data_IF_046056509453
#
_entry.id   IF_046056509453
#
_cell.length_a   1.000
_cell.length_b   1.000
_cell.length_c   1.000
_cell.angle_alpha   90.00
_cell.angle_beta   90.00
_cell.angle_gamma   90.00
#
_symmetry.space_group_name_H-M   'P 1'
#
loop_
_entity.id
_entity.type
_entity.pdbx_description
1 polymer ?
#
# COMPACT_ATOMS: atom_id res chain seq x y z
N UNK A 1 14.67 28.15 -18.50
CA UNK A 1 14.40 27.51 -17.05
C UNK A 1 12.90 27.79 -16.85
N UNK A 2 12.67 26.83 -16.52
CA UNK A 2 11.31 26.72 -15.78
C UNK A 2 11.62 25.96 -13.94
N UNK A 3 11.15 26.33 -13.29
CA UNK A 3 11.29 26.42 -11.80
C UNK A 3 10.17 25.17 -11.39
N UNK A 4 10.86 24.27 -11.38
CA UNK A 4 10.20 23.10 -10.77
C UNK A 4 9.55 23.73 -8.95
N UNK A 5 8.60 23.96 -8.37
CA UNK A 5 8.22 23.53 -7.37
C UNK A 5 7.14 22.39 -6.62
N UNK A 6 8.45 22.07 -6.22
CA UNK A 6 8.23 20.71 -5.79
C UNK A 6 7.19 21.04 -4.09
N UNK A 7 6.22 20.74 -4.47
CA UNK A 7 4.97 20.79 -3.36
C UNK A 7 5.41 19.64 -2.55
N UNK A 8 6.22 19.76 -1.76
CA UNK A 8 6.07 18.78 -0.29
C UNK A 8 4.81 19.01 0.55
N UNK A 9 4.39 18.03 0.65
CA UNK A 9 3.15 17.63 1.52
C UNK A 9 3.85 17.36 2.68
N UNK A 10 4.31 18.08 4.03
CA UNK A 10 4.07 17.57 4.90
C UNK A 10 2.89 17.70 5.94
N UNK A 11 2.81 16.69 6.11
CA UNK A 11 1.55 16.22 7.00
C UNK A 11 2.46 16.22 8.33
N UNK A 12 1.89 17.55 9.03
CA UNK A 12 2.37 17.67 10.33
C UNK A 12 1.13 16.91 11.18
N UNK A 13 2.07 15.93 11.75
CA UNK A 13 1.41 15.02 12.64
C UNK A 13 1.62 15.35 14.19
N UNK A 14 1.16 16.65 14.78
CA UNK A 14 0.98 17.24 15.83
C UNK A 14 0.88 15.99 16.70
N UNK A 15 1.89 15.27 17.39
CA UNK A 15 2.36 14.65 18.15
C UNK A 15 1.45 15.01 19.99
N UNK A 16 0.73 15.02 20.00
CA UNK A 16 0.68 15.67 21.96
C UNK A 16 1.32 14.60 22.60
N UNK A 17 2.23 14.92 23.17
CA UNK A 17 2.87 14.10 24.07
C UNK A 17 2.34 14.46 25.68
N UNK A 18 1.68 13.74 25.99
CA UNK A 18 1.44 13.80 27.05
C UNK A 18 2.27 13.00 27.90
N UNK A 19 2.78 13.40 29.55
CA UNK A 19 3.89 13.22 30.11
C UNK A 19 3.10 11.87 30.48
N UNK A 20 3.90 10.78 30.18
CA UNK A 20 3.23 9.05 30.96
C UNK A 20 4.30 9.57 32.18
N UNK A 21 3.49 9.66 33.40
CA UNK A 21 4.75 10.20 34.55
C UNK A 21 4.13 8.47 35.41
N UNK A 22 5.38 7.27 34.55
CA UNK A 22 5.52 6.22 34.90
C UNK A 22 6.15 6.17 36.09
N UNK A 23 5.69 6.47 37.28
CA UNK A 23 5.94 6.19 39.06
C UNK A 23 5.18 4.93 38.74
N UNK A 24 6.64 3.81 39.11
CA UNK A 24 6.49 2.17 39.26
C UNK A 24 5.83 2.33 40.59
N UNK A 25 4.75 2.53 40.89
CA UNK A 25 3.61 1.92 42.54
C UNK A 25 3.75 0.39 42.58
N UNK A 26 4.64 0.24 42.84
CA UNK A 26 4.70 -1.29 43.00
C UNK A 26 3.84 -1.29 44.36
N UNK A 27 2.12 -1.98 44.43
CA UNK A 27 1.56 -1.96 45.62
C UNK A 27 2.02 -2.93 46.45
N UNK A 28 2.05 -3.50 47.70
CA UNK A 28 2.30 -4.10 48.69
C UNK A 28 1.72 -5.31 48.22
N UNK A 29 2.10 -6.11 48.22
CA UNK A 29 0.94 -7.92 48.03
C UNK A 29 -0.51 -7.81 48.96
N UNK A 30 -1.25 -8.03 48.51
CA UNK A 30 -2.88 -7.92 49.22
C UNK A 30 -2.75 -8.75 50.56
N UNK A 31 -2.79 -8.11 51.36
CA UNK A 31 -2.90 -9.20 52.92
C UNK A 31 -4.00 -9.83 52.59
N UNK A 32 -3.86 -10.96 52.48
CA UNK A 32 -5.10 -12.24 52.57
C UNK A 32 -5.85 -11.46 53.77
N UNK A 33 -7.16 -11.78 52.96
CA UNK A 33 -8.67 -11.64 53.76
C UNK A 33 -8.28 -11.86 55.43
N UNK A 34 -8.96 -11.33 56.14
CA UNK A 34 -8.82 -11.97 57.67
C UNK A 34 -9.83 -13.37 57.48
N UNK A 35 -10.09 -14.22 58.01
CA UNK A 35 -10.83 -15.55 58.26
C UNK A 35 -12.07 -14.88 58.40
N UNK A 36 -13.27 -15.42 57.12
CA UNK A 36 -14.40 -14.91 57.50
C UNK A 36 -14.57 -14.29 56.45
N UNK A 37 -13.44 -13.02 55.95
CA UNK A 37 -14.32 -12.55 54.99
C UNK A 37 -14.70 -12.74 53.67
N UNK A 38 -15.62 -11.76 52.69
CA UNK A 38 -16.33 -12.44 51.48
C UNK A 38 -14.80 -12.45 50.77
N UNK A 39 -14.76 -13.39 49.75
CA UNK A 39 -14.01 -13.75 48.78
C UNK A 39 -13.59 -12.51 47.72
N UNK A 40 -12.52 -11.63 47.99
CA UNK A 40 -12.05 -10.60 46.46
C UNK A 40 -13.03 -10.81 45.79
N UNK A 41 -13.35 -9.56 45.31
CA UNK A 41 -14.22 -9.42 44.03
C UNK A 41 -13.39 -9.67 42.82
N UNK A 42 -13.91 -10.35 42.20
CA UNK A 42 -13.22 -11.29 40.79
C UNK A 42 -12.27 -10.14 40.27
N UNK A 43 -10.77 -10.17 40.00
CA UNK A 43 -9.83 -9.43 39.61
C UNK A 43 -10.45 -9.23 38.10
N UNK A 44 -10.68 -7.87 38.12
CA UNK A 44 -10.95 -7.60 36.06
C UNK A 44 -9.73 -7.47 35.48
N UNK A 45 -9.40 -8.42 35.05
CA UNK A 45 -8.45 -8.85 34.03
C UNK A 45 -8.37 -7.71 32.85
N UNK A 46 -7.09 -6.59 32.62
CA UNK A 46 -7.69 -5.97 31.68
C UNK A 46 -8.00 -6.91 30.75
N UNK A 47 -8.35 -6.01 29.71
CA UNK A 47 -8.77 -7.09 28.67
C UNK A 47 -7.86 -6.72 27.31
N UNK A 48 -7.00 -7.47 27.76
CA UNK A 48 -5.94 -7.73 26.33
C UNK A 48 -6.63 -6.91 25.29
N UNK A 49 -6.34 -6.05 24.51
CA UNK A 49 -6.42 -6.08 22.84
C UNK A 49 -5.24 -7.15 21.95
N UNK A 50 -6.08 -8.28 21.75
CA UNK A 50 -5.57 -8.96 20.89
C UNK A 50 -5.09 -8.25 19.66
N UNK A 51 -3.72 -7.89 19.83
CA UNK A 51 -3.47 -7.41 18.75
C UNK A 51 -3.54 -7.85 17.19
N UNK A 52 -3.64 -7.59 15.86
CA UNK A 52 -3.43 -8.68 15.15
C UNK A 52 -2.11 -8.79 14.44
N UNK A 53 -1.73 -10.02 14.39
CA UNK A 53 -0.21 -10.41 13.95
C UNK A 53 -0.04 -10.62 12.46
N UNK A 54 0.60 -9.76 12.31
CA UNK A 54 1.00 -9.60 10.77
C UNK A 54 1.87 -10.26 9.89
N UNK A 55 2.66 -10.86 10.87
CA UNK A 55 3.39 -11.97 10.07
C UNK A 55 3.01 -13.29 9.38
N UNK A 56 3.43 -13.31 8.24
CA UNK A 56 3.03 -14.72 7.57
C UNK A 56 3.40 -14.62 6.09
N UNK A 57 2.41 -15.58 5.53
CA UNK A 57 2.29 -15.17 3.45
C UNK A 57 0.83 -14.75 3.79
N UNK A 58 0.61 -13.72 2.49
CA UNK A 58 -0.42 -13.64 2.00
C UNK A 58 -1.00 -13.57 1.36
N UNK A 59 -2.02 -13.56 0.71
CA UNK A 59 -2.60 -13.24 -1.03
C UNK A 59 -3.86 -12.53 -0.79
N UNK A 60 -3.95 -11.80 -1.99
CA UNK A 60 -5.23 -10.96 -2.46
C UNK A 60 -5.61 -10.60 -3.75
N UNK A 61 -6.54 -9.69 -3.52
CA UNK A 61 -7.39 -8.52 -4.56
C UNK A 61 -7.02 -7.48 -4.55
N UNK A 62 -7.31 -6.59 -5.68
CA UNK A 62 -7.74 -5.11 -5.40
C UNK A 62 -8.31 -4.75 -7.25
N UNK A 63 -8.55 -3.76 -6.47
CA UNK A 63 -8.92 -2.39 -7.38
C UNK A 63 -9.20 -1.12 -7.30
N UNK A 64 -8.22 -0.43 -8.23
CA UNK A 64 -8.19 1.02 -7.79
C UNK A 64 -8.30 1.62 -9.10
N UNK A 65 -7.87 2.72 -9.36
CA UNK A 65 -8.06 4.22 -10.77
C UNK A 65 -7.02 4.28 -10.49
N UNK A 66 -6.61 4.07 -11.61
CA UNK A 66 -4.95 5.06 -12.01
C UNK A 66 -5.29 6.32 -13.16
N UNK A 67 -4.62 7.28 -12.99
CA UNK A 67 -3.72 8.45 -13.97
C UNK A 67 -2.89 8.69 -13.86
N UNK A 68 -2.41 9.12 -15.34
CA UNK A 68 -1.04 9.30 -15.39
C UNK A 68 -0.79 10.48 -16.81
N UNK A 69 0.49 10.48 -17.10
CA UNK A 69 0.88 11.87 -17.71
C UNK A 69 1.91 10.87 -18.91
N UNK A 70 2.42 10.83 -19.77
CA UNK A 70 2.91 10.46 -21.24
C UNK A 70 4.18 11.19 -21.47
N UNK A 71 5.52 11.65 -21.12
CA UNK A 71 6.47 12.64 -21.26
C UNK A 71 6.11 12.38 -22.85
N UNK A 72 6.67 14.40 -22.75
CA UNK A 72 6.65 14.03 -24.14
C UNK A 72 5.03 14.77 -25.24
N UNK A 73 4.08 14.20 -24.69
CA UNK A 73 3.05 14.10 -25.20
C UNK A 73 1.80 14.60 -24.23
N UNK A 74 0.43 14.98 -24.48
CA UNK A 74 -0.63 15.89 -24.22
C UNK A 74 -1.62 14.48 -23.36
N UNK A 75 -1.35 13.18 -23.90
CA UNK A 75 -2.17 12.27 -23.55
C UNK A 75 -1.65 11.92 -21.84
N UNK A 76 -3.57 11.40 -20.96
CA UNK A 76 -3.34 11.25 -19.61
C UNK A 76 -4.12 10.38 -19.56
N UNK A 77 -3.79 8.81 -20.05
CA UNK A 77 -4.26 7.87 -20.01
C UNK A 77 -4.69 7.51 -18.07
N UNK A 78 -6.05 7.17 -18.22
CA UNK A 78 -7.10 7.41 -16.95
C UNK A 78 -8.06 6.25 -17.25
N UNK A 79 -8.06 5.34 -16.03
CA UNK A 79 -8.99 4.04 -16.01
C UNK A 79 -8.78 2.96 -14.75
N UNK A 80 -9.76 2.34 -14.41
CA UNK A 80 -9.69 1.33 -13.53
C UNK A 80 -8.57 0.21 -13.73
N UNK A 81 -8.05 0.08 -12.11
CA UNK A 81 -7.14 -1.16 -12.82
C UNK A 81 -7.68 -2.39 -11.50
N UNK A 82 -7.32 -3.47 -12.01
CA UNK A 82 -7.69 -4.39 -11.11
C UNK A 82 -6.83 -5.71 -11.34
N UNK A 83 -6.23 -6.04 -10.19
CA UNK A 83 -4.95 -7.32 -9.73
C UNK A 83 -5.46 -8.34 -8.63
N UNK A 84 -3.90 -9.10 -8.79
CA UNK A 84 -3.73 -9.88 -7.48
C UNK A 84 -2.72 -9.71 -7.22
N UNK A 85 -2.19 -9.98 -5.76
CA UNK A 85 -1.20 -9.56 -5.38
C UNK A 85 -1.16 -10.87 -3.92
N UNK A 86 0.57 -11.06 -3.26
CA UNK A 86 1.02 -11.93 -2.67
C UNK A 86 2.04 -11.28 -2.04
N UNK A 87 2.48 -11.66 -0.82
CA UNK A 87 3.36 -11.30 -0.43
C UNK A 87 3.84 -12.06 1.06
N UNK A 88 4.66 -11.50 1.87
CA UNK A 88 5.51 -12.03 3.37
C UNK A 88 5.74 -10.93 4.29
N UNK A 89 4.95 -11.13 5.17
CA UNK A 89 5.13 -10.10 5.95
C UNK A 89 6.30 -10.80 7.22
N UNK A 90 7.19 -10.17 8.10
CA UNK A 90 7.89 -10.33 9.17
C UNK A 90 7.46 -9.27 10.13
N UNK A 91 7.20 -9.63 11.24
CA UNK A 91 6.59 -8.76 12.24
C UNK A 91 7.60 -8.42 13.75
N UNK A 92 8.28 -7.37 14.23
CA UNK A 92 8.96 -7.46 15.21
C UNK A 92 8.63 -6.75 16.47
N UNK A 93 7.87 -6.88 17.43
CA UNK A 93 6.89 -5.70 18.07
C UNK A 93 6.02 -5.09 17.31
N UNK A 94 5.51 -4.08 16.86
CA UNK A 94 5.14 -2.73 16.46
C UNK A 94 5.25 -2.66 15.17
N UNK A 95 6.94 -3.14 14.33
CA UNK A 95 7.61 -3.05 13.23
C UNK A 95 7.30 -4.13 12.43
N UNK A 96 6.99 -3.86 11.23
CA UNK A 96 6.48 -4.74 9.90
C UNK A 96 7.14 -4.81 8.84
N UNK A 97 8.09 -5.63 8.69
CA UNK A 97 8.92 -5.40 7.59
C UNK A 97 7.90 -6.76 6.43
N UNK A 98 7.94 -6.00 5.01
CA UNK A 98 7.43 -7.50 3.60
C UNK A 98 8.05 -6.92 2.68
N UNK A 99 7.72 -8.25 1.81
CA UNK A 99 7.99 -8.10 0.41
C UNK A 99 6.43 -8.07 -0.37
N UNK A 100 6.04 -7.82 -1.29
CA UNK A 100 4.86 -7.72 -2.25
C UNK A 100 5.33 -7.94 -3.43
N UNK A 101 4.38 -8.95 -4.09
CA UNK A 101 4.22 -8.87 -5.67
C UNK A 101 3.06 -8.68 -6.18
N UNK A 102 2.96 -8.12 -6.56
CA UNK A 102 1.33 -8.00 -7.61
C UNK A 102 1.65 -7.63 -9.55
N UNK A 103 0.70 -8.04 -9.57
CA UNK A 103 0.08 -7.93 -11.14
C UNK A 103 -1.80 -7.26 -11.25
N UNK A 104 -1.45 -6.11 -12.26
CA UNK A 104 -2.74 -5.21 -12.64
C UNK A 104 -2.92 -5.65 -14.21
N UNK A 105 -3.81 -5.73 -14.43
CA UNK A 105 -4.62 -5.25 -15.69
C UNK A 105 -5.70 -4.03 -15.73
N UNK A 106 -5.10 -3.35 -16.71
CA UNK A 106 -5.96 -2.05 -16.45
C UNK A 106 -6.52 -1.29 -17.74
N UNK A 107 -7.25 -0.83 -17.67
CA UNK A 107 -8.34 0.15 -19.04
C UNK A 107 -8.03 1.45 -18.70
N UNK A 108 -6.84 1.40 -18.62
CA UNK A 108 -6.18 2.48 -18.84
C UNK A 108 -5.71 3.34 -20.37
N UNK A 109 -6.88 3.61 -21.06
CA UNK A 109 -6.37 4.14 -22.44
C UNK A 109 -7.16 5.45 -22.34
N UNK A 110 -6.08 6.28 -23.52
CA UNK A 110 -6.03 7.04 -23.88
C UNK A 110 -5.87 7.51 -25.60
N UNK A 111 -6.76 8.55 -26.12
CA UNK A 111 -6.57 8.53 -28.04
C UNK A 111 -6.57 9.71 -27.77
N UNK A 112 -5.12 10.17 -28.08
CA UNK A 112 -4.52 11.31 -28.91
C UNK A 112 -4.80 11.35 -30.39
N UNK A 113 -5.85 11.88 -31.39
CA UNK A 113 -5.65 11.34 -32.90
C UNK A 113 -3.94 11.95 -33.50
N UNK A 114 -3.57 10.98 -34.29
CA UNK A 114 -3.56 10.13 -34.55
C UNK A 114 -3.29 8.61 -33.88
N UNK A 115 -2.95 8.95 -32.33
CA UNK A 115 -2.25 8.24 -31.83
C UNK A 115 -2.98 7.99 -30.56
N UNK A 116 -2.94 6.46 -30.05
CA UNK A 116 -3.85 5.78 -29.38
C UNK A 116 -2.59 4.52 -28.46
N UNK A 117 -2.82 5.41 -27.28
CA UNK A 117 -1.76 5.13 -25.76
C UNK A 117 -2.31 3.64 -24.94
N UNK A 118 -2.30 2.79 -24.82
CA UNK A 118 -2.88 1.52 -23.32
C UNK A 118 -1.70 1.34 -22.65
N UNK A 119 -2.21 0.80 -21.56
CA UNK A 119 -1.33 0.15 -20.60
C UNK A 119 -2.18 -0.89 -20.19
N UNK A 120 -1.50 -1.93 -20.80
CA UNK A 120 -2.93 -3.39 -20.91
C UNK A 120 -2.81 -4.10 -19.81
N UNK A 121 -1.49 -3.44 -19.07
CA UNK A 121 -0.90 -4.55 -17.71
C UNK A 121 0.33 -4.16 -17.33
N UNK A 122 0.65 -4.44 -15.70
CA UNK A 122 1.89 -4.02 -15.18
C UNK A 122 2.10 -4.81 -13.75
N UNK A 123 2.72 -4.88 -13.58
CA UNK A 123 3.34 -5.66 -12.29
C UNK A 123 4.29 -4.81 -11.27
N UNK A 124 4.67 -5.05 -9.92
CA UNK A 124 5.43 -4.50 -9.16
C UNK A 124 6.09 -5.90 -8.38
N UNK A 125 7.32 -5.46 -8.02
CA UNK A 125 7.72 -6.49 -6.62
C UNK A 125 8.37 -5.41 -5.89
N UNK A 126 7.82 -5.06 -4.52
CA UNK A 126 8.20 -3.73 -3.42
C UNK A 126 8.62 -4.64 -2.68
N UNK A 127 9.59 -3.96 -1.99
CA UNK A 127 9.42 -3.91 -0.09
C UNK A 127 8.40 -3.10 0.73
N UNK A 128 7.97 -3.40 1.73
CA UNK A 128 7.23 -2.75 2.51
C UNK A 128 7.85 -2.24 4.14
N UNK A 129 7.67 -1.48 4.92
CA UNK A 129 7.83 -0.86 6.00
C UNK A 129 6.79 -0.15 6.53
N UNK A 130 6.53 -0.87 7.47
CA UNK A 130 5.03 -0.49 8.04
C UNK A 130 5.34 -0.51 10.01
N UNK A 131 4.35 0.12 10.28
CA UNK A 131 3.99 0.33 12.24
C UNK A 131 2.49 -0.44 12.49
N UNK A 132 2.43 -1.05 13.19
CA UNK A 132 1.49 -1.87 13.43
C UNK A 132 0.83 -0.89 14.87
N UNK A 133 -0.40 -0.84 14.78
CA UNK A 133 -0.94 -0.30 16.34
C UNK A 133 -2.39 -0.98 16.37
N UNK A 134 -2.83 -1.94 17.54
CA UNK A 134 -4.02 -3.22 17.15
C UNK A 134 -4.12 -3.43 16.34
N UNK A 135 -5.16 -3.26 15.33
CA UNK A 135 -5.60 -3.76 14.49
C UNK A 135 -5.09 -3.13 12.75
N UNK A 136 -5.17 -2.12 12.97
CA UNK A 136 -4.09 -1.11 12.07
C UNK A 136 -2.57 -1.30 11.55
N UNK A 137 -2.57 -1.48 10.39
CA UNK A 137 -0.91 -0.88 9.94
C UNK A 137 -0.72 0.02 8.88
N UNK A 138 -0.02 1.38 9.38
CA UNK A 138 0.61 1.94 8.26
C UNK A 138 1.72 2.06 7.94
N UNK A 139 2.00 1.81 6.39
CA UNK A 139 3.28 1.22 6.11
C UNK A 139 3.68 1.92 4.50
N UNK A 140 5.28 2.33 4.27
CA UNK A 140 5.23 2.48 3.47
C UNK A 140 6.03 1.61 2.39
N UNK A 141 6.04 1.87 0.79
CA UNK A 141 6.64 0.50 0.19
C UNK A 141 7.40 1.30 -0.98
N UNK A 142 8.65 0.74 -1.75
CA UNK A 142 9.38 1.03 -2.73
C UNK A 142 9.81 -0.13 -3.25
N UNK A 143 9.76 -0.36 -4.70
CA UNK A 143 10.28 -1.34 -4.96
C UNK A 143 10.56 -0.90 -7.02
N UNK A 144 10.52 -2.23 -8.04
CA UNK A 144 10.76 -2.37 -9.23
C UNK A 144 8.99 -2.38 -9.71
N UNK A 145 8.64 -1.63 -10.38
CA UNK A 145 7.93 -1.76 -11.71
C UNK A 145 8.05 -2.33 -13.20
N UNK A 146 7.01 -3.24 -13.54
CA UNK A 146 7.65 -3.69 -15.10
C UNK A 146 6.28 -3.48 -15.36
N UNK A 147 6.02 -3.00 -16.88
CA UNK A 147 4.55 -2.72 -17.65
C UNK A 147 5.22 -2.93 -19.00
N UNK A 148 3.99 -2.87 -19.84
CA UNK A 148 3.85 -3.09 -21.33
C UNK A 148 3.26 -1.81 -21.94
N UNK A 149 3.65 -0.84 -22.60
CA UNK A 149 2.99 0.41 -23.03
C UNK A 149 3.35 0.19 -24.99
N UNK A 150 1.97 -0.11 -25.13
CA UNK A 150 1.51 0.13 -26.26
C UNK A 150 0.89 1.05 -27.02
N UNK A 151 1.44 1.31 -28.47
CA UNK A 151 1.57 2.65 -29.07
C UNK A 151 0.61 2.26 -30.68
N UNK A 152 -0.19 2.53 -30.66
CA UNK A 152 -1.14 2.43 -31.73
C UNK A 152 -1.10 3.69 -33.41
N UNK A 153 -0.90 3.50 -34.54
CA UNK A 153 -1.27 4.23 -35.53
C UNK A 153 -1.51 4.05 -36.55
N UNK A 154 -2.46 4.34 -37.37
CA UNK A 154 -3.01 3.76 -39.07
C UNK A 154 -2.74 2.08 -38.82
N UNK A 155 -3.32 1.27 -37.83
CA UNK A 155 -3.01 -0.24 -37.85
C UNK A 155 -1.57 -0.36 -37.78
N UNK A 156 -0.46 0.44 -37.23
CA UNK A 156 0.56 -0.36 -36.36
C UNK A 156 0.69 -0.34 -34.97
N UNK A 157 0.74 -1.54 -34.71
CA UNK A 157 1.28 -1.31 -33.00
C UNK A 157 2.45 -1.71 -32.71
N UNK A 158 3.25 -1.10 -32.13
CA UNK A 158 4.24 -1.49 -31.40
C UNK A 158 4.24 -1.18 -30.08
N UNK A 159 4.73 -2.29 -29.30
CA UNK A 159 4.83 -2.63 -28.21
C UNK A 159 6.50 -2.79 -27.03
N UNK A 160 6.63 -2.10 -25.98
CA UNK A 160 7.87 -2.25 -25.62
C UNK A 160 7.40 -2.69 -24.08
N UNK A 161 7.95 -3.25 -23.43
CA UNK A 161 8.06 -3.67 -21.89
C UNK A 161 9.32 -2.77 -21.24
N UNK A 162 8.92 -2.14 -20.46
CA UNK A 162 9.42 -0.92 -19.69
C UNK A 162 9.59 -1.76 -18.53
N UNK A 163 11.01 -1.35 -17.70
CA UNK A 163 11.13 -1.32 -16.12
C UNK A 163 11.23 -0.21 -15.40
N UNK A 164 10.75 -0.07 -13.89
CA UNK A 164 10.90 1.33 -13.28
C UNK A 164 11.03 1.34 -12.45
N UNK A 165 10.88 2.35 -11.36
CA UNK A 165 10.65 2.14 -10.19
C UNK A 165 8.96 2.68 -9.64
N UNK A 166 8.92 2.29 -8.38
CA UNK A 166 7.50 2.64 -7.38
C UNK A 166 7.98 2.90 -6.52
N UNK A 167 7.25 3.96 -5.72
CA UNK A 167 6.41 4.07 -4.26
C UNK A 167 5.13 4.54 -3.70
N UNK A 168 4.62 4.14 -2.43
CA UNK A 168 3.81 4.82 -2.32
C UNK A 168 3.63 4.24 -0.48
N UNK A 169 2.81 4.63 0.16
CA UNK A 169 2.31 4.41 1.14
C UNK A 169 0.55 4.22 1.36
N UNK A 170 0.36 2.85 2.29
CA UNK A 170 -0.82 2.63 2.76
C UNK A 170 -1.07 2.47 3.97
N UNK A 171 -2.73 1.99 4.64
CA UNK A 171 -2.87 1.52 5.51
C UNK A 171 -3.71 -0.17 5.07
N UNK A 172 -3.72 -0.84 5.92
CA UNK A 172 -4.20 -1.80 6.12
C UNK A 172 -4.97 -2.74 7.73
N UNK A 173 -5.82 -3.22 7.16
CA UNK A 173 -6.90 -2.78 8.38
C UNK A 173 -7.37 -4.04 8.81
N UNK A 174 -7.17 -4.56 9.67
CA UNK A 174 -7.77 -6.20 10.36
C UNK A 174 -9.34 -6.77 10.47
N UNK A 175 -9.54 -7.63 9.45
CA UNK A 175 -11.38 -7.69 9.62
C UNK A 175 -11.85 -8.10 10.80
N UNK A 176 -10.83 -8.90 11.68
CA UNK A 176 -11.59 -9.79 12.39
C UNK A 176 -12.56 -8.88 13.45
N UNK A 177 -12.73 -7.62 13.96
CA UNK A 177 -13.60 -6.87 14.96
C UNK A 177 -14.69 -6.44 14.20
N UNK A 178 -14.89 -6.84 12.79
CA UNK A 178 -15.62 -6.85 12.35
C UNK A 178 -17.05 -7.96 11.62
N UNK A 179 -16.16 -9.18 12.45
CA UNK A 179 -16.57 -10.65 12.72
C UNK A 179 -16.48 -11.27 11.14
N UNK A 180 -15.47 -10.53 10.13
CA UNK A 180 -14.81 -11.36 9.01
C UNK A 180 -13.96 -12.88 9.10
N UNK A 181 -13.51 -12.78 10.11
CA UNK A 181 -12.33 -13.90 10.91
C UNK A 181 -10.88 -13.19 10.82
N UNK A 182 -10.40 -14.05 11.71
CA UNK A 182 -9.01 -13.71 12.00
C UNK A 182 -7.90 -13.50 10.71
N UNK A 183 -8.16 -13.88 9.38
CA UNK A 183 -7.35 -14.13 8.66
C UNK A 183 -7.29 -12.84 7.62
N UNK A 184 -8.80 -12.40 7.38
CA UNK A 184 -9.02 -11.30 6.49
C UNK A 184 -8.32 -9.73 7.07
N UNK A 185 -7.87 -8.94 6.20
CA UNK A 185 -7.36 -7.89 6.08
C UNK A 185 -8.27 -7.05 4.65
N UNK A 186 -8.54 -5.71 5.13
CA UNK A 186 -8.71 -4.80 3.91
C UNK A 186 -7.62 -3.78 3.98
N UNK A 187 -6.89 -3.19 2.77
CA UNK A 187 -6.07 -2.12 2.31
C UNK A 187 -6.29 -0.94 1.80
N UNK A 188 -5.95 0.30 1.80
CA UNK A 188 -5.71 1.06 1.05
C UNK A 188 -4.65 1.87 0.74
N UNK A 189 -4.16 1.92 -0.33
CA UNK A 189 -2.99 2.15 -0.61
C UNK A 189 -2.84 3.39 -2.36
N UNK A 190 -2.21 4.34 -1.99
CA UNK A 190 -1.65 5.31 -2.60
C UNK A 190 -0.36 4.78 -3.54
N UNK A 191 -0.09 4.54 -4.52
CA UNK A 191 1.38 4.08 -5.72
C UNK A 191 1.61 5.23 -6.41
N UNK A 192 3.03 5.50 -6.75
CA UNK A 192 4.14 6.51 -7.55
C UNK A 192 4.41 5.50 -8.51
N UNK A 193 3.81 4.82 -9.79
CA UNK A 193 5.07 4.80 -10.59
C UNK A 193 5.67 5.54 -11.95
N UNK A 194 7.12 5.03 -12.28
CA UNK A 194 7.71 6.03 -12.73
C UNK A 194 8.27 4.61 -13.87
N UNK A 195 7.62 4.41 -15.04
CA UNK A 195 8.46 3.77 -15.71
C UNK A 195 9.64 4.41 -17.07
N UNK A 196 10.63 3.99 -16.91
CA UNK A 196 11.69 4.51 -18.31
C UNK A 196 11.49 4.57 -19.12
N UNK A 197 11.59 5.74 -19.91
CA UNK A 197 11.85 6.30 -20.86
C UNK A 197 12.00 5.29 -22.31
N UNK A 198 11.06 4.34 -23.25
CA UNK A 198 12.18 3.71 -24.30
C UNK A 198 11.86 4.97 -25.76
N UNK A 199 12.41 4.00 -26.41
CA UNK A 199 12.70 4.92 -27.97
C UNK A 199 11.38 3.66 -28.77
N UNK A 200 10.15 4.50 -29.08
CA UNK A 200 9.64 4.42 -29.77
C UNK A 200 9.90 4.91 -31.01
N UNK A 201 10.00 3.62 -32.93
CA UNK A 201 10.43 3.72 -33.73
C UNK A 201 9.31 4.70 -34.36
N UNK A 202 8.10 4.24 -34.16
CA UNK A 202 6.91 4.88 -34.95
C UNK A 202 6.83 6.22 -34.30
N UNK A 203 6.83 6.70 -32.97
CA UNK A 203 6.93 8.21 -32.71
C UNK A 203 8.70 8.98 -33.28
N UNK A 204 9.63 8.46 -33.08
CA UNK A 204 11.01 8.78 -33.06
C UNK A 204 11.10 9.57 -31.84
N UNK A 205 10.80 9.71 -30.76
CA UNK A 205 11.07 10.49 -29.46
C UNK A 205 10.90 9.16 -28.24
N UNK A 206 11.93 9.04 -27.65
CA UNK A 206 11.58 8.20 -26.34
C UNK A 206 10.18 8.99 -25.43
N UNK A 207 9.41 8.03 -25.10
CA UNK A 207 8.31 8.38 -24.28
C UNK A 207 8.09 7.14 -22.80
N UNK A 208 8.09 8.29 -21.78
CA UNK A 208 7.79 7.82 -19.99
C UNK A 208 6.60 7.72 -20.51
N UNK A 209 6.49 6.82 -18.62
CA UNK A 209 4.67 6.71 -18.24
C UNK A 209 4.97 6.89 -17.14
N UNK A 210 4.59 7.77 -16.55
CA UNK A 210 4.11 8.54 -15.51
C UNK A 210 3.29 8.28 -14.56
N UNK A 211 2.49 7.57 -13.40
CA UNK A 211 0.94 7.38 -13.38
C UNK A 211 1.20 7.40 -11.54
N UNK A 212 -0.27 7.84 -11.01
CA UNK A 212 -0.37 7.74 -9.58
C UNK A 212 -1.67 6.44 -9.85
N UNK A 213 -1.77 5.39 -8.81
CA UNK A 213 -2.98 4.43 -8.21
C UNK A 213 -3.43 5.16 -7.42
N UNK A 214 -4.28 5.06 -6.64
CA UNK A 214 -4.76 4.52 -5.43
C UNK A 214 -5.50 3.80 -5.95
N UNK A 215 -5.56 2.60 -4.73
CA UNK A 215 -6.54 1.13 -5.11
C UNK A 215 -6.99 0.86 -3.67
N UNK A 216 -7.95 0.02 -3.63
CA UNK A 216 -8.49 -0.79 -2.86
C UNK A 216 -8.45 -2.21 -2.41
N UNK A 217 -7.83 -3.17 -1.47
CA UNK A 217 -7.92 -4.70 -1.34
C UNK A 217 -8.07 -5.19 -0.52
N UNK A 218 -8.76 -6.74 -0.60
CA UNK A 218 -8.71 -7.77 0.52
C UNK A 218 -7.66 -8.32 0.42
N UNK A 219 -6.63 -8.91 1.39
CA UNK A 219 -6.21 -9.76 1.97
C UNK A 219 -6.25 -11.08 2.70
N UNK A 220 -5.92 -12.08 2.23
CA UNK A 220 -6.35 -13.36 3.32
C UNK A 220 -4.51 -13.79 3.94
N UNK A 221 -4.72 -13.81 5.17
CA UNK A 221 -3.49 -14.63 5.69
C UNK A 221 -3.63 -16.16 6.18
N UNK A 222 -2.09 -16.45 5.89
CA UNK A 222 -2.15 -18.30 6.39
C UNK A 222 -1.69 -17.74 7.42
#
# INVERSE_FOLDING_TARGET
>A
MKRFVLGAVALLATGATAPVSAADYYPPPPQGPPPGAYPPPPVAYPLTVDCYRWFGPYVGGNLGYTWGTVDNNFAKPSGLAGGLQGGFNWQNGPYVFGVEGDIQLTGAEDTFAPWKFSNPWFGTIRGRAGYSFANVMVYATAGLAFGELTAETFGLAESHTSAGWTVGVGTEFALAPMGFGQNWTAKIEYLYVDLASNPFSITGVSNGFRFGEIRAGVNYHF
#
